data_IF_843805327204
#
_entry.id   IF_843805327204
#
_cell.length_a   1.000
_cell.length_b   1.000
_cell.length_c   1.000
_cell.angle_alpha   90.00
_cell.angle_beta   90.00
_cell.angle_gamma   90.00
#
_symmetry.space_group_name_H-M   'P 1'
#
loop_
_entity.id
_entity.type
_entity.pdbx_description
1 polymer ?
#
# COMPACT_ATOMS: atom_id res chain seq x y z
N UNK A 1 7.73 -23.88 -0.19
CA UNK A 1 6.65 -22.82 -0.10
C UNK A 1 7.06 -21.51 -0.46
N UNK A 2 6.30 -20.72 -1.39
CA UNK A 2 6.24 -19.51 -1.77
C UNK A 2 5.79 -18.76 -1.66
N UNK A 3 5.67 -17.51 -1.66
CA UNK A 3 4.68 -16.41 -1.31
C UNK A 3 5.53 -15.22 -2.27
N UNK A 4 4.56 -14.41 -2.49
CA UNK A 4 4.35 -13.03 -2.97
C UNK A 4 3.93 -12.14 -2.44
N UNK A 5 4.32 -11.11 -2.27
CA UNK A 5 3.83 -9.87 -1.86
C UNK A 5 3.83 -8.33 -2.50
N UNK A 6 2.96 -7.79 -2.22
CA UNK A 6 3.13 -6.36 -2.85
C UNK A 6 2.89 -5.14 -1.91
N UNK A 7 4.09 -4.20 -1.74
CA UNK A 7 3.50 -3.51 -0.49
C UNK A 7 3.35 -2.15 -1.47
N UNK A 8 1.97 -1.61 -0.74
CA UNK A 8 2.18 -0.15 -1.55
C UNK A 8 1.80 0.77 -0.46
N UNK A 9 2.08 2.00 -0.22
CA UNK A 9 1.99 3.18 0.24
C UNK A 9 1.68 4.79 -0.06
N UNK A 10 0.62 5.48 0.55
CA UNK A 10 0.53 6.82 -0.57
C UNK A 10 1.28 7.56 0.03
N UNK A 11 1.88 7.43 1.60
CA UNK A 11 2.66 8.43 2.39
C UNK A 11 4.08 8.51 1.97
N UNK A 12 4.41 7.99 0.96
CA UNK A 12 5.85 7.99 0.78
C UNK A 12 6.56 6.51 0.12
N UNK A 13 8.17 6.41 -0.16
CA UNK A 13 8.56 5.71 -0.94
C UNK A 13 9.32 4.82 0.55
N UNK A 14 9.80 5.74 1.63
CA UNK A 14 10.42 4.61 2.36
C UNK A 14 9.69 3.44 3.02
N UNK A 15 8.40 3.78 3.50
CA UNK A 15 7.35 2.95 4.09
C UNK A 15 7.29 1.39 3.13
N UNK A 16 7.39 1.89 2.35
CA UNK A 16 6.96 0.70 0.97
C UNK A 16 7.93 -0.23 0.61
N UNK A 17 9.27 0.33 0.68
CA UNK A 17 10.46 -0.35 1.20
C UNK A 17 10.99 -1.14 2.42
N UNK A 18 10.65 -0.22 3.57
CA UNK A 18 10.87 -0.64 4.84
C UNK A 18 9.84 -2.16 4.78
N UNK A 19 8.83 -1.97 4.52
CA UNK A 19 8.29 -3.17 4.62
C UNK A 19 8.53 -4.59 3.28
N UNK A 20 8.86 -4.25 2.40
CA UNK A 20 9.21 -4.89 1.35
C UNK A 20 11.03 -5.50 2.15
N UNK A 21 11.99 -4.86 2.63
CA UNK A 21 12.99 -5.46 3.75
C UNK A 21 12.33 -6.19 4.40
N UNK A 22 11.45 -5.36 5.34
CA UNK A 22 10.88 -6.26 6.66
C UNK A 22 10.61 -7.86 6.41
N UNK A 23 9.76 -7.62 4.95
CA UNK A 23 8.93 -9.29 4.46
C UNK A 23 10.35 -10.27 4.15
N UNK A 24 10.77 -9.45 3.49
CA UNK A 24 11.99 -10.41 2.56
C UNK A 24 12.93 -10.92 3.79
N UNK A 25 13.55 -10.30 5.13
CA UNK A 25 14.01 -10.65 6.48
C UNK A 25 13.90 -12.24 6.81
N UNK A 26 12.16 -11.40 7.08
CA UNK A 26 11.30 -12.98 7.77
C UNK A 26 10.98 -13.98 7.31
N UNK A 27 11.24 -13.70 5.30
CA UNK A 27 11.12 -15.07 4.76
C UNK A 27 12.10 -16.09 4.65
N UNK A 28 13.43 -14.92 5.05
CA UNK A 28 14.92 -15.62 5.07
C UNK A 28 15.25 -16.58 6.49
N UNK A 29 14.49 -15.98 7.80
CA UNK A 29 14.13 -16.29 8.47
C UNK A 29 13.44 -17.69 8.85
N UNK A 30 12.46 -17.51 8.17
CA UNK A 30 11.73 -18.98 8.07
C UNK A 30 12.05 -19.81 7.29
N UNK A 31 13.07 -19.80 6.41
CA UNK A 31 13.43 -20.10 5.18
C UNK A 31 12.58 -20.86 4.16
N UNK A 32 11.83 -19.36 3.92
CA UNK A 32 10.56 -19.31 2.57
C UNK A 32 11.14 -18.56 1.88
N UNK A 33 10.88 -18.64 0.60
CA UNK A 33 11.29 -18.06 -0.76
C UNK A 33 9.61 -17.06 -0.41
N UNK A 34 10.50 -15.62 -0.95
CA UNK A 34 9.39 -14.37 -1.09
C UNK A 34 9.81 -13.88 -1.78
N UNK A 35 9.04 -13.49 -2.68
CA UNK A 35 9.36 -12.20 -3.67
C UNK A 35 8.81 -11.03 -3.49
N UNK A 36 8.91 -9.76 -3.37
CA UNK A 36 7.89 -8.64 -2.92
C UNK A 36 8.45 -7.89 -3.92
N UNK A 37 6.93 -7.33 -4.81
CA UNK A 37 7.33 -6.42 -5.41
C UNK A 37 6.73 -5.03 -4.51
N UNK A 38 7.24 -3.80 -5.01
CA UNK A 38 6.96 -2.74 -4.39
C UNK A 38 5.99 -1.38 -5.21
N UNK A 39 5.12 -0.97 -5.03
CA UNK A 39 4.17 0.07 -5.59
C UNK A 39 4.52 1.44 -4.96
N UNK A 40 5.37 2.26 -5.30
CA UNK A 40 5.27 3.70 -4.30
C UNK A 40 4.89 4.40 -5.42
N UNK A 41 5.24 6.24 -4.87
CA UNK A 41 5.11 7.62 -5.76
C UNK A 41 5.88 6.99 -7.13
N UNK A 42 7.14 6.22 -7.18
CA UNK A 42 7.86 6.62 -8.45
C UNK A 42 7.65 5.16 -9.07
N UNK A 43 6.82 4.56 -8.93
CA UNK A 43 6.20 3.75 -9.86
C UNK A 43 6.16 2.43 -8.80
N UNK A 44 6.38 1.47 -10.11
CA UNK A 44 6.61 0.17 -9.21
C UNK A 44 7.92 -0.74 -9.81
N UNK A 45 8.45 -1.34 -8.03
CA UNK A 45 9.72 -1.78 -8.41
C UNK A 45 9.41 -3.48 -8.50
N UNK A 46 10.43 -4.07 -8.80
CA UNK A 46 10.46 -5.33 -8.86
C UNK A 46 9.04 -5.97 -9.14
N UNK A 47 8.53 -5.91 -10.08
CA UNK A 47 7.29 -6.44 -10.70
C UNK A 47 7.72 -7.69 -10.70
N UNK A 48 6.38 -8.23 -10.01
CA UNK A 48 6.38 -10.12 -10.15
C UNK A 48 5.78 -10.48 -11.64
N UNK A 49 6.49 -11.21 -11.76
CA UNK A 49 6.53 -12.26 -12.86
C UNK A 49 4.84 -12.69 -13.05
N UNK A 50 4.14 -13.08 -14.32
CA UNK A 50 2.80 -14.43 -13.95
C UNK A 50 3.19 -15.19 -13.58
N UNK A 51 4.42 -16.04 -13.82
CA UNK A 51 5.56 -17.19 -12.98
C UNK A 51 5.46 -17.49 -11.52
N UNK A 52 5.85 -16.25 -11.17
CA UNK A 52 6.50 -15.87 -9.67
C UNK A 52 4.83 -16.08 -9.33
N UNK A 53 3.30 -15.43 -9.77
CA UNK A 53 2.62 -15.36 -9.34
C UNK A 53 1.72 -16.78 -9.25
N UNK A 54 1.94 -17.28 -10.28
CA UNK A 54 1.33 -18.65 -10.76
C UNK A 54 2.04 -19.73 -9.56
N UNK A 55 3.42 -19.57 -9.19
CA UNK A 55 4.08 -20.61 -8.61
C UNK A 55 3.85 -20.32 -7.29
N UNK A 56 3.41 -18.92 -6.97
CA UNK A 56 3.30 -18.93 -5.05
C UNK A 56 1.67 -19.13 -4.28
N UNK A 57 1.95 -19.83 -3.73
CA UNK A 57 1.31 -20.59 -2.68
C UNK A 57 0.01 -19.65 -1.89
N UNK A 58 0.87 -18.59 -1.31
CA UNK A 58 -0.17 -17.32 -0.81
C UNK A 58 0.55 -16.13 -1.65
N UNK A 59 -0.48 -14.69 -1.14
CA UNK A 59 -0.13 -13.44 -1.87
C UNK A 59 -0.34 -12.87 -0.23
N UNK A 60 0.65 -11.57 -0.05
CA UNK A 60 0.33 -10.61 0.91
C UNK A 60 0.32 -9.25 0.08
N UNK A 61 -0.78 -8.55 0.62
CA UNK A 61 -0.82 -7.02 0.14
C UNK A 61 -0.62 -6.48 1.63
N UNK A 62 0.49 -5.89 1.67
CA UNK A 62 1.15 -5.04 2.95
C UNK A 62 1.03 -3.64 2.13
N UNK A 63 -0.68 -2.80 2.31
CA UNK A 63 -1.22 -1.77 1.39
C UNK A 63 -2.09 -0.96 2.11
N UNK A 64 -1.75 0.33 2.70
CA UNK A 64 -2.51 1.32 2.76
C UNK A 64 -3.12 2.16 1.50
N UNK A 65 -2.72 1.70 0.45
CA UNK A 65 -3.56 2.32 -0.57
C UNK A 65 -3.99 1.16 -1.74
N UNK A 66 -5.10 1.24 -2.43
CA UNK A 66 -5.36 -0.28 -3.74
C UNK A 66 -4.39 -0.17 -4.48
N UNK A 67 -3.94 -1.70 -4.25
CA UNK A 67 -3.17 -2.24 -5.12
C UNK A 67 -3.23 -1.98 -6.56
N UNK A 68 -2.34 -1.81 -7.19
CA UNK A 68 -2.52 -1.98 -8.74
C UNK A 68 -2.53 -2.91 -9.53
N UNK A 69 -3.21 -2.79 -10.35
CA UNK A 69 -3.19 -4.47 -11.29
C UNK A 69 -3.60 -5.47 -10.48
N UNK A 70 -4.43 -5.39 -9.35
CA UNK A 70 -5.08 -6.51 -8.61
C UNK A 70 -5.33 -7.71 -9.55
N UNK A 71 -5.86 -7.42 -10.75
CA UNK A 71 -6.93 -8.87 -11.32
C UNK A 71 -5.53 -9.82 -11.62
N UNK A 72 -4.45 -9.41 -11.44
CA UNK A 72 -3.01 -10.13 -11.45
C UNK A 72 -3.00 -11.89 -10.85
N UNK A 73 -3.96 -11.33 -9.62
CA UNK A 73 -4.15 -11.85 -8.10
C UNK A 73 -5.18 -12.72 -7.99
N UNK A 74 -5.69 -12.57 -9.05
CA UNK A 74 -6.76 -13.89 -9.04
C UNK A 74 -7.25 -15.32 -9.12
N UNK A 75 -8.13 -15.69 -7.80
CA UNK A 75 -7.76 -17.48 -7.67
C UNK A 75 -7.06 -17.51 -6.86
N UNK A 76 -5.82 -16.58 -6.01
CA UNK A 76 -4.97 -16.48 -5.11
C UNK A 76 -5.31 -16.20 -3.47
N UNK A 77 -5.04 -17.14 -2.81
CA UNK A 77 -5.17 -16.72 -1.23
C UNK A 77 -4.61 -15.49 -0.93
N UNK A 78 -4.49 -14.32 -0.53
CA UNK A 78 -4.51 -13.07 -0.31
C UNK A 78 -4.93 -12.56 0.97
N UNK A 79 -4.06 -12.29 1.60
CA UNK A 79 -3.60 -11.96 2.82
C UNK A 79 -3.32 -10.10 2.87
N UNK A 80 -4.50 -9.22 3.49
CA UNK A 80 -4.05 -8.04 3.49
C UNK A 80 -3.71 -7.14 4.99
N UNK A 81 -2.83 -6.70 5.04
CA UNK A 81 -2.28 -5.82 6.07
C UNK A 81 -2.25 -4.78 5.62
N UNK A 82 -1.70 -3.91 7.20
CA UNK A 82 -1.18 -2.45 6.72
C UNK A 82 -0.24 -2.28 6.74
N UNK A 83 0.46 -1.36 5.66
CA UNK A 83 1.99 -1.30 5.76
C UNK A 83 3.06 -1.45 6.94
N UNK A 84 2.48 -0.57 8.04
CA UNK A 84 3.17 -0.26 9.48
C UNK A 84 3.28 -1.69 9.74
N UNK A 85 1.96 -2.65 9.74
CA UNK A 85 2.27 -3.94 10.59
C UNK A 85 3.13 -4.44 9.91
N UNK A 86 3.80 -4.79 8.28
CA UNK A 86 4.09 -5.68 7.40
C UNK A 86 5.48 -4.78 8.42
N UNK A 87 5.81 -3.62 8.29
CA UNK A 87 7.16 -3.28 9.32
C UNK A 87 7.74 -3.92 10.45
N UNK A 88 6.91 -3.67 11.25
CA UNK A 88 6.69 -4.28 12.75
C UNK A 88 6.96 -5.42 13.03
N UNK A 89 5.89 -6.31 11.84
CA UNK A 89 5.56 -7.89 12.74
C UNK A 89 5.51 -8.83 11.36
N UNK A 90 6.78 -8.56 10.59
CA UNK A 90 6.72 -9.81 9.33
C UNK A 90 6.83 -10.75 9.71
N UNK A 91 7.35 -11.08 9.92
CA UNK A 91 7.70 -12.44 10.74
C UNK A 91 6.01 -13.16 11.99
N UNK A 92 5.50 -12.75 12.15
CA UNK A 92 4.48 -12.92 12.87
C UNK A 92 2.98 -12.76 11.46
N UNK A 93 3.14 -12.24 10.75
CA UNK A 93 2.10 -11.92 9.25
C UNK A 93 2.45 -13.64 8.43
N UNK A 94 3.88 -13.92 8.69
CA UNK A 94 4.82 -15.01 7.65
C UNK A 94 3.95 -16.19 8.29
N UNK A 95 4.10 -16.22 10.16
CA UNK A 95 4.06 -17.42 10.53
C UNK A 95 2.35 -17.34 10.58
N UNK A 96 1.44 -16.85 10.84
CA UNK A 96 0.07 -16.80 10.76
C UNK A 96 -0.53 -17.46 9.20
N UNK A 97 0.13 -16.90 8.07
CA UNK A 97 -0.15 -17.23 6.88
C UNK A 97 0.62 -18.46 6.44
N UNK A 98 1.09 -19.00 7.35
CA UNK A 98 2.19 -20.61 6.81
C UNK A 98 0.90 -21.90 7.91
N UNK A 99 0.09 -20.97 9.09
CA UNK A 99 -0.40 -21.59 10.00
C UNK A 99 -1.75 -21.83 9.95
N UNK A 100 -1.85 -20.92 8.50
CA UNK A 100 -3.41 -20.91 8.25
C UNK A 100 -4.61 -20.46 8.98
N UNK A 101 -3.81 -19.31 9.98
CA UNK A 101 -4.68 -18.44 10.91
C UNK A 101 -4.68 -17.07 10.36
N UNK A 102 -4.19 -16.76 9.08
CA UNK A 102 -4.24 -15.58 8.14
C UNK A 102 -5.72 -15.41 7.98
N UNK A 103 -6.71 -14.10 7.85
CA UNK A 103 -7.46 -14.10 7.29
C UNK A 103 -7.20 -13.82 5.65
N UNK A 104 -7.51 -15.11 5.10
CA UNK A 104 -7.57 -15.15 3.45
C UNK A 104 -8.83 -14.25 2.79
N UNK A 105 -8.01 -13.72 2.21
CA UNK A 105 -9.48 -12.99 1.07
C UNK A 105 -8.72 -13.31 -0.57
N UNK A 106 -9.85 -13.69 -1.30
CA UNK A 106 -9.97 -13.96 -2.49
C UNK A 106 -10.54 -13.02 -3.58
N UNK A 107 -9.63 -12.33 -4.36
CA UNK A 107 -10.68 -11.45 -5.62
C UNK A 107 -10.66 -13.18 -6.70
N UNK A 108 -12.53 -12.44 -6.55
CA UNK A 108 -13.32 -13.33 -7.66
C UNK A 108 -13.45 -12.27 -8.69
N UNK A 109 -13.52 -12.83 -10.30
CA UNK A 109 -13.72 -12.50 -11.51
C UNK A 109 -14.66 -11.39 -11.48
N UNK A 110 -15.81 -11.47 -10.46
CA UNK A 110 -17.15 -10.87 -10.50
C UNK A 110 -16.83 -9.38 -9.68
N UNK A 111 -17.23 -8.28 -10.10
CA UNK A 111 -17.21 -7.10 -9.54
C UNK A 111 -18.30 -7.39 -8.43
N UNK A 112 -19.00 -8.24 -7.92
CA UNK A 112 -20.19 -7.49 -6.32
C UNK A 112 -19.70 -7.86 -5.03
N UNK A 113 -18.73 -8.57 -4.63
CA UNK A 113 -17.84 -8.93 -3.63
C UNK A 113 -17.23 -7.86 -2.48
N UNK A 114 -17.02 -6.95 -3.77
CA UNK A 114 -16.11 -5.47 -3.00
C UNK A 114 -17.42 -4.70 -2.39
N UNK A 115 -18.53 -5.07 -2.43
CA UNK A 115 -19.60 -4.12 -1.48
C UNK A 115 -20.02 -4.67 -0.27
N UNK A 116 -19.91 -6.31 -0.25
CA UNK A 116 -20.41 -6.97 1.18
C UNK A 116 -19.11 -6.89 1.98
N UNK A 117 -18.03 -7.40 1.46
CA UNK A 117 -16.75 -6.77 2.41
C UNK A 117 -16.70 -4.85 2.80
N UNK A 118 -17.23 -4.56 1.97
CA UNK A 118 -17.13 -2.63 2.79
C UNK A 118 -18.35 -2.69 4.05
N UNK A 119 -19.35 -3.37 3.88
CA UNK A 119 -20.72 -3.63 4.93
C UNK A 119 -19.81 -4.37 6.28
N UNK A 120 -18.96 -5.28 6.01
CA UNK A 120 -18.34 -5.60 7.30
C UNK A 120 -17.29 -5.53 7.93
N UNK A 121 -16.58 -4.70 7.51
CA UNK A 121 -15.34 -4.21 8.01
C UNK A 121 -15.38 -2.67 8.14
N UNK A 122 -16.50 -2.44 9.23
CA UNK A 122 -15.99 -1.54 10.02
C UNK A 122 -16.53 -0.19 9.84
N UNK A 123 -17.41 0.45 10.60
CA UNK A 123 -18.00 1.88 10.69
C UNK A 123 -16.93 2.82 11.24
N UNK A 124 -15.49 2.34 11.32
CA UNK A 124 -14.43 3.43 11.87
C UNK A 124 -13.20 3.49 10.52
N UNK A 125 -13.10 2.06 9.78
CA UNK A 125 -11.75 2.19 9.15
C UNK A 125 -12.10 2.66 7.88
N UNK A 126 -13.53 3.19 7.42
CA UNK A 126 -13.72 3.28 5.80
C UNK A 126 -13.80 4.78 6.19
N UNK A 127 -13.92 5.53 6.98
CA UNK A 127 -14.01 7.10 6.61
C UNK A 127 -12.76 7.68 6.78
N UNK A 128 -11.58 7.00 7.36
CA UNK A 128 -10.22 7.06 7.50
C UNK A 128 -10.00 7.25 6.47
N UNK A 129 -9.68 6.25 5.41
CA UNK A 129 -8.95 5.78 4.08
C UNK A 129 -9.82 6.85 2.90
N UNK A 130 -11.12 6.78 2.96
CA UNK A 130 -11.70 8.33 2.14
C UNK A 130 -11.33 9.13 2.50
N UNK A 131 -10.96 9.78 3.56
CA UNK A 131 -10.44 11.00 3.92
C UNK A 131 -8.70 11.27 3.26
N UNK A 132 -8.42 9.87 4.13
CA UNK A 132 -6.73 10.41 3.93
C UNK A 132 -6.59 9.94 1.94
N UNK A 133 -7.07 9.51 0.96
CA UNK A 133 -6.99 9.53 -0.26
C UNK A 133 -7.56 10.81 -0.76
N UNK A 134 -8.53 11.75 -0.02
CA UNK A 134 -8.74 13.25 -0.47
C UNK A 134 -7.48 13.90 -0.03
N UNK A 135 -7.23 13.86 1.12
CA UNK A 135 -5.90 14.74 1.43
C UNK A 135 -4.74 14.20 0.63
N UNK A 136 -4.34 13.63 0.12
CA UNK A 136 -3.53 13.03 -1.14
C UNK A 136 -3.42 13.85 -2.29
N UNK A 137 -4.12 13.74 -2.72
CA UNK A 137 -4.92 14.80 -4.18
C UNK A 137 -5.47 16.24 -3.89
N UNK A 138 -5.20 16.76 -2.85
CA UNK A 138 -5.38 18.26 -2.22
C UNK A 138 -3.92 18.61 -2.35
N UNK A 139 -3.29 17.97 -1.96
CA UNK A 139 -1.56 18.48 -1.43
C UNK A 139 -0.81 18.95 -2.52
N UNK A 140 -0.94 18.77 -3.53
CA UNK A 140 -0.35 20.04 -4.89
C UNK A 140 -1.13 20.90 -4.97
N UNK A 141 -2.36 21.14 -4.70
CA UNK A 141 -3.59 22.36 -4.61
C UNK A 141 -2.88 23.62 -3.91
N UNK A 142 -2.55 22.89 -1.92
CA UNK A 142 -2.12 23.22 -0.81
C UNK A 142 -0.88 23.84 -1.24
N UNK A 143 -0.01 23.13 -2.13
CA UNK A 143 1.48 23.80 -2.27
C UNK A 143 1.86 25.09 -3.54
N UNK A 144 0.85 24.58 -4.24
CA UNK A 144 0.63 25.67 -5.21
C UNK A 144 0.22 27.08 -4.61
N UNK A 145 -0.46 26.89 -3.76
CA UNK A 145 -1.80 28.12 -3.54
C UNK A 145 -0.82 28.59 -2.30
N UNK A 146 0.19 28.19 -1.43
CA UNK A 146 1.35 28.45 -0.44
C UNK A 146 2.54 29.36 -1.18
N UNK A 147 2.68 28.81 -2.64
CA UNK A 147 3.88 29.24 -3.31
C UNK A 147 3.21 30.90 -3.50
N UNK A 148 2.14 30.59 -4.47
CA UNK A 148 1.18 31.86 -5.08
C UNK A 148 0.99 32.99 -3.42
N UNK A 149 0.52 32.31 -2.70
CA UNK A 149 0.55 33.21 -1.46
C UNK A 149 2.49 34.34 -1.21
N UNK A 150 2.86 33.37 -0.85
CA UNK A 150 4.37 33.93 -0.78
C UNK A 150 5.22 34.93 -1.75
N UNK A 151 5.04 34.10 -2.96
CA UNK A 151 5.27 35.34 -4.21
C UNK A 151 4.71 36.57 -3.82
N UNK A 152 3.15 36.65 -3.63
CA UNK A 152 2.50 37.88 -3.40
C UNK A 152 2.75 38.90 -2.28
N UNK A 153 3.15 37.78 -1.39
CA UNK A 153 3.77 38.64 0.07
C UNK A 153 5.55 39.36 -0.27
N UNK A 154 5.75 38.84 -1.12
CA UNK A 154 7.16 39.09 -2.07
C UNK A 154 7.39 40.17 -2.18
N UNK A 155 6.48 40.44 -3.09
CA UNK A 155 5.59 41.98 -4.26
C UNK A 155 4.93 42.66 -3.49
N UNK A 156 4.16 42.14 -2.62
CA UNK A 156 3.29 43.06 -2.17
C UNK A 156 3.95 44.09 -1.30
N UNK A 157 5.12 43.74 -0.36
CA UNK A 157 5.62 44.62 0.50
C UNK A 157 6.61 45.94 -0.20
N UNK A 158 6.95 45.15 -1.56
CA UNK A 158 7.70 46.54 -2.37
C UNK A 158 6.62 47.22 -2.87
N UNK A 159 5.16 46.95 -3.03
CA UNK A 159 4.51 47.95 -3.80
C UNK A 159 3.57 49.17 -2.33
N UNK A 160 3.64 48.35 -1.09
CA UNK A 160 3.50 49.64 0.18
C UNK A 160 4.27 50.61 0.60
N UNK A 161 5.48 50.58 -0.29
CA UNK A 161 6.84 51.81 0.44
C UNK A 161 6.99 52.43 -0.82
N UNK A 162 5.94 53.73 -0.56
CA UNK A 162 5.84 54.94 -1.70
C UNK A 162 6.88 55.95 -1.03
N UNK A 163 8.52 56.11 -1.28
CA UNK A 163 9.01 57.34 -0.89
C UNK A 163 8.72 58.02 -1.76
#
# INVERSE_FOLDING_TARGET
MKIVAVTSCPAGLAHTYMAANSLKKAGLSLNIEIKVETQGSDGSGNILSSEDIKSADYVIFAADKSVDNKERFIGKKIVEVPVQEAVKNAQSILESVINGKAKFTSINSTGEDDLDNLLQTSSRKGIYKHLMAGFSNMLPFIIAGGICIGISFAFGITASNPD
#
